data_IF_538535446639
#
_entry.id   IF_538535446639
#
_cell.length_a   1.000
_cell.length_b   1.000
_cell.length_c   1.000
_cell.angle_alpha   90.00
_cell.angle_beta   90.00
_cell.angle_gamma   90.00
#
_symmetry.space_group_name_H-M   'P 1'
#
loop_
_entity.id
_entity.type
_entity.pdbx_description
1 polymer ?
#
# COMPACT_ATOMS: atom_id res chain seq x y z
N UNK A 1 4.29 15.11 -4.30
CA UNK A 1 4.66 14.41 -2.97
C UNK A 1 4.26 13.67 -2.38
N UNK A 2 4.19 12.70 -1.81
CA UNK A 2 3.26 11.21 -0.35
C UNK A 2 3.38 12.60 0.94
N UNK A 3 2.57 13.06 1.26
CA UNK A 3 2.96 13.63 2.25
C UNK A 3 3.19 13.14 3.56
N UNK A 4 2.43 11.55 3.50
CA UNK A 4 2.42 10.56 4.78
C UNK A 4 3.76 9.74 4.92
N UNK A 5 4.06 9.63 3.42
CA UNK A 5 5.81 8.88 3.75
C UNK A 5 6.84 9.72 4.16
N UNK A 6 6.78 11.02 3.49
CA UNK A 6 7.02 12.24 4.13
C UNK A 6 7.60 12.25 5.66
N UNK A 7 6.66 11.67 6.43
CA UNK A 7 6.28 12.12 7.86
C UNK A 7 6.83 10.98 8.23
N UNK A 8 8.08 10.21 7.81
CA UNK A 8 8.58 9.43 7.99
C UNK A 8 10.07 9.39 8.05
N UNK A 9 11.09 8.71 8.85
CA UNK A 9 12.30 9.56 8.46
C UNK A 9 12.77 7.90 7.18
N UNK A 10 12.76 8.75 5.67
CA UNK A 10 12.80 7.89 4.91
C UNK A 10 14.76 8.32 4.41
N UNK A 11 14.83 7.41 3.75
CA UNK A 11 16.06 7.79 2.76
C UNK A 11 15.96 8.06 1.86
N UNK A 12 15.97 8.82 0.79
CA UNK A 12 15.79 8.84 -0.84
C UNK A 12 16.75 8.00 -1.03
N UNK A 13 16.31 7.45 -2.52
CA UNK A 13 15.70 7.99 -3.15
C UNK A 13 13.80 7.30 -3.12
N UNK A 14 12.72 7.76 -3.19
CA UNK A 14 11.54 7.43 -3.54
C UNK A 14 10.96 6.95 -4.70
N UNK A 15 10.42 5.91 -5.17
CA UNK A 15 9.74 5.80 -6.39
C UNK A 15 8.84 5.73 -6.41
N UNK A 16 7.61 6.55 -7.26
CA UNK A 16 6.09 6.92 -7.26
C UNK A 16 5.68 6.24 -8.52
N UNK A 17 4.91 4.83 -8.55
CA UNK A 17 4.17 4.57 -10.04
C UNK A 17 2.95 4.95 -9.75
N UNK A 18 2.33 6.44 -9.64
CA UNK A 18 0.99 6.29 -10.54
C UNK A 18 0.24 6.42 -11.26
N UNK A 19 -0.52 5.25 -11.48
CA UNK A 19 -1.40 5.20 -12.76
C UNK A 19 -2.30 6.28 -13.30
N UNK A 20 -2.70 6.11 -14.34
CA UNK A 20 -2.90 7.49 -14.78
C UNK A 20 -4.65 8.03 -15.01
N UNK A 21 -5.39 6.62 -14.11
CA UNK A 21 -6.69 6.22 -13.66
C UNK A 21 -7.05 6.45 -12.38
N UNK A 22 -7.44 6.76 -11.49
CA UNK A 22 -7.64 7.12 -10.05
C UNK A 22 -8.75 5.51 -9.50
N UNK A 23 -8.70 4.44 -10.89
CA UNK A 23 -9.48 2.73 -10.30
C UNK A 23 -8.21 2.34 -9.79
N UNK A 24 -7.35 2.30 -10.16
CA UNK A 24 -6.14 1.78 -9.99
C UNK A 24 -5.02 2.29 -8.80
N UNK A 25 -4.40 1.11 -7.91
CA UNK A 25 -4.21 1.43 -6.57
C UNK A 25 -2.34 2.28 -6.89
N UNK A 26 -2.56 3.32 -6.42
CA UNK A 26 -1.09 4.18 -6.46
C UNK A 26 0.28 3.10 -5.70
N UNK A 27 1.04 3.55 -6.06
CA UNK A 27 2.39 2.87 -5.23
C UNK A 27 3.78 3.52 -5.68
N UNK A 28 3.74 3.75 -3.83
CA UNK A 28 4.68 4.59 -3.71
C UNK A 28 5.87 3.70 -2.93
N UNK A 29 7.41 3.61 -2.92
CA UNK A 29 8.20 2.84 -2.54
C UNK A 29 9.47 3.67 -2.19
N UNK A 30 9.64 3.65 -0.43
CA UNK A 30 10.98 4.74 -0.15
C UNK A 30 11.84 3.81 0.62
N UNK A 31 13.06 4.11 0.70
CA UNK A 31 14.57 3.34 1.46
C UNK A 31 13.83 4.05 2.79
N UNK A 32 14.10 3.33 4.34
CA UNK A 32 13.88 4.28 5.51
C UNK A 32 15.30 3.92 6.01
N UNK A 33 15.36 5.06 7.06
CA UNK A 33 16.95 5.21 7.83
C UNK A 33 17.43 4.01 8.36
N UNK A 34 16.85 2.79 8.76
CA UNK A 34 16.87 1.30 9.38
C UNK A 34 17.04 0.29 8.08
N UNK A 35 18.11 -0.31 7.33
CA UNK A 35 17.88 -1.10 6.03
C UNK A 35 16.90 -1.57 5.50
N UNK A 36 15.80 -0.88 5.01
CA UNK A 36 14.61 -1.42 4.52
C UNK A 36 14.17 -0.68 3.85
N UNK A 37 12.84 -0.81 3.57
CA UNK A 37 11.55 0.07 2.70
C UNK A 37 10.53 -0.06 3.61
N UNK A 38 9.68 1.00 3.19
CA UNK A 38 8.75 1.51 3.20
C UNK A 38 7.89 1.15 1.73
N UNK A 39 6.45 0.81 1.65
CA UNK A 39 5.82 0.41 0.80
C UNK A 39 4.27 1.39 1.02
N UNK A 40 3.83 2.50 0.53
CA UNK A 40 2.60 3.01 0.51
C UNK A 40 1.51 2.58 -0.83
N UNK A 41 0.66 1.54 -0.49
CA UNK A 41 -0.27 1.63 -1.64
C UNK A 41 -1.84 1.81 -1.72
N UNK A 42 -2.39 1.72 -2.73
CA UNK A 42 -3.96 2.02 -2.78
C UNK A 42 -3.66 3.70 -2.14
N UNK A 43 -4.53 4.34 -1.35
CA UNK A 43 -4.93 5.76 -0.61
C UNK A 43 -4.40 5.73 0.83
N UNK A 44 -3.95 4.90 1.56
CA UNK A 44 -3.67 4.87 2.90
C UNK A 44 -2.87 3.84 3.10
N UNK A 45 -3.35 2.50 2.51
CA UNK A 45 -1.81 1.08 3.36
C UNK A 45 -1.03 1.53 3.27
N UNK A 46 0.04 1.41 4.04
CA UNK A 46 1.83 1.24 4.04
C UNK A 46 2.04 0.00 4.65
N UNK A 47 2.99 -1.18 4.47
CA UNK A 47 3.73 -2.02 4.76
C UNK A 47 5.65 -1.51 4.87
N UNK A 48 6.02 -2.06 5.82
CA UNK A 48 7.62 -2.11 6.04
C UNK A 48 8.20 -3.62 5.64
N UNK A 49 9.16 -3.62 5.24
CA UNK A 49 9.73 -4.79 4.71
C UNK A 49 11.28 -4.23 5.44
N UNK A 50 12.26 -5.10 6.57
CA UNK A 50 11.46 -5.80 7.36
C UNK A 50 10.25 -5.34 7.90
N UNK A 51 9.44 -5.83 8.62
CA UNK A 51 8.65 -5.47 9.77
C UNK A 51 9.29 -4.90 10.94
N UNK A 52 10.08 -5.48 11.49
CA UNK A 52 10.78 -5.15 12.56
C UNK A 52 11.99 -4.71 12.09
N UNK A 53 12.55 -4.37 12.43
CA UNK A 53 14.66 -3.68 12.25
C UNK A 53 14.90 -4.22 13.48
N UNK A 54 14.39 -4.59 14.73
CA UNK A 54 15.61 -5.22 15.37
C UNK A 54 16.36 -6.21 15.44
N UNK A 55 17.82 -6.43 16.04
CA UNK A 55 18.54 -8.15 15.37
C UNK A 55 17.67 -9.21 16.23
N UNK A 56 16.42 -9.38 16.92
CA UNK A 56 16.06 -10.46 17.45
C UNK A 56 14.62 -11.05 16.64
N UNK A 57 14.20 -9.99 16.01
CA UNK A 57 13.30 -10.89 14.66
C UNK A 57 14.35 -11.56 13.78
N UNK A 58 14.30 -12.99 13.30
CA UNK A 58 14.99 -12.96 12.51
C UNK A 58 14.39 -13.27 11.09
N UNK A 59 14.14 -11.83 10.68
CA UNK A 59 13.46 -11.41 9.58
C UNK A 59 14.57 -11.76 8.56
N UNK A 60 14.48 -12.77 7.40
CA UNK A 60 15.47 -12.76 6.45
C UNK A 60 14.95 -12.40 5.17
N UNK A 61 15.88 -11.38 4.71
CA UNK A 61 15.73 -11.31 3.34
C UNK A 61 15.23 -11.68 2.39
N UNK A 62 15.80 -12.84 1.91
CA UNK A 62 14.56 -13.63 0.64
C UNK A 62 13.46 -13.63 1.12
N UNK A 63 12.94 -13.65 2.21
CA UNK A 63 11.66 -13.85 2.32
C UNK A 63 10.63 -12.58 2.68
N UNK A 64 12.23 -12.08 2.84
CA UNK A 64 11.35 -9.96 2.54
C UNK A 64 11.17 -9.74 1.50
N UNK A 65 11.91 -10.29 0.68
CA UNK A 65 11.90 -9.93 -1.00
C UNK A 65 10.52 -10.78 -1.51
N UNK A 66 10.19 -12.04 -0.99
CA UNK A 66 9.19 -12.83 -1.42
C UNK A 66 7.70 -12.22 -1.38
N UNK A 67 7.82 -11.97 0.07
CA UNK A 67 6.62 -11.14 0.63
C UNK A 67 6.34 -9.56 0.16
N UNK A 68 7.64 -8.75 -0.67
CA UNK A 68 7.33 -7.48 -0.79
C UNK A 68 6.93 -7.94 -2.63
N UNK A 69 7.16 -8.86 -2.70
CA UNK A 69 7.32 -9.38 -4.53
C UNK A 69 5.55 -9.43 -4.55
N UNK A 70 4.92 -10.69 -3.49
CA UNK A 70 3.70 -11.06 -3.34
C UNK A 70 2.78 -9.57 -3.30
N UNK A 71 2.79 -8.82 -2.19
CA UNK A 71 2.27 -7.37 -2.09
C UNK A 71 2.25 -6.44 -3.53
N UNK A 72 2.87 -6.66 -3.86
CA UNK A 72 3.05 -5.70 -5.06
C UNK A 72 1.73 -6.90 -6.77
N UNK A 73 2.53 -7.99 -6.75
CA UNK A 73 1.80 -8.58 -7.52
C UNK A 73 0.15 -8.61 -7.24
N UNK A 74 -0.17 -8.72 -6.02
CA UNK A 74 -1.69 -8.37 -5.26
C UNK A 74 -2.48 -6.95 -6.03
N UNK A 75 -1.07 -6.04 -5.74
CA UNK A 75 -1.96 -4.73 -5.61
C UNK A 75 -1.68 -4.43 -7.35
N UNK A 76 -1.11 -5.14 -7.87
CA UNK A 76 -0.92 -4.92 -9.73
C UNK A 76 -1.92 -5.73 -10.72
N UNK A 77 -2.17 -6.75 -10.02
CA UNK A 77 -3.21 -7.60 -10.36
C UNK A 77 -5.09 -6.93 -9.72
N UNK A 78 -4.78 -5.81 -9.35
CA UNK A 78 -6.36 -5.34 -8.31
C UNK A 78 -6.93 -6.74 -7.80
N UNK A 79 -5.87 -8.10 -7.13
CA UNK A 79 -6.25 -8.45 -5.60
C UNK A 79 -6.06 -8.01 -4.46
N UNK A 80 -6.71 -6.40 -4.08
CA UNK A 80 -6.54 -5.47 -3.14
C UNK A 80 -8.06 -4.90 -2.99
N UNK A 81 -8.39 -4.72 -2.15
CA UNK A 81 -9.89 -3.61 -1.67
C UNK A 81 -9.17 -2.76 -0.19
N UNK A 82 -9.40 -1.80 0.07
CA UNK A 82 -9.57 -0.95 1.45
C UNK A 82 -10.37 -0.21 1.70
N UNK A 83 -11.10 -0.06 2.82
CA UNK A 83 -11.49 0.47 3.50
C UNK A 83 -11.58 1.41 4.17
N UNK A 84 -11.89 2.68 4.92
CA UNK A 84 -11.77 3.50 5.92
C UNK A 84 -13.09 3.74 6.54
N UNK A 85 -12.90 3.41 7.81
CA UNK A 85 -14.32 2.94 8.66
C UNK A 85 -14.51 4.78 9.69
N UNK A 86 -15.65 5.40 9.65
CA UNK A 86 -15.73 6.57 10.38
C UNK A 86 -15.96 5.87 12.14
N UNK A 87 -15.63 7.25 12.95
CA UNK A 87 -15.55 7.36 14.02
C UNK A 87 -14.38 6.92 15.06
N UNK A 88 -13.47 6.10 14.35
CA UNK A 88 -11.61 6.03 15.05
C UNK A 88 -10.73 6.13 14.21
N UNK A 89 -11.07 6.68 12.56
CA UNK A 89 -10.24 6.85 11.30
C UNK A 89 -9.29 5.21 11.44
N UNK A 90 -9.98 4.10 11.29
CA UNK A 90 -9.53 2.74 11.23
C UNK A 90 -9.80 2.59 9.92
N UNK A 91 -8.27 2.11 8.90
CA UNK A 91 -8.33 1.93 7.54
C UNK A 91 -7.63 0.72 8.10
N UNK A 92 -8.33 -0.66 6.68
CA UNK A 92 -8.54 -1.57 6.40
C UNK A 92 -7.86 -1.40 5.25
N UNK A 93 -6.92 -2.68 4.82
CA UNK A 93 -6.61 -3.80 3.65
C UNK A 93 -6.76 -4.95 3.42
N UNK A 94 -7.58 -5.20 2.57
CA UNK A 94 -7.75 -7.17 2.52
C UNK A 94 -6.98 -7.37 1.21
N UNK A 95 -6.92 -8.61 1.30
CA UNK A 95 -6.22 -9.20 -0.04
C UNK A 95 -6.64 -10.61 -0.08
N UNK A 96 -6.81 -10.66 -1.35
CA UNK A 96 -7.37 -11.81 -1.81
C UNK A 96 -6.98 -13.21 -3.08
N UNK A 97 -6.87 -14.28 -2.86
CA UNK A 97 -6.37 -15.48 -4.07
C UNK A 97 -8.37 -16.06 -4.41
N UNK A 98 -8.29 -15.94 -5.90
CA UNK A 98 -9.10 -16.26 -6.44
C UNK A 98 -10.59 -15.62 -5.77
N UNK A 99 -11.41 -16.53 -4.41
CA UNK A 99 -12.56 -16.69 -4.36
C UNK A 99 -12.82 -16.03 -2.39
N UNK A 100 -11.03 -16.39 -1.76
CA UNK A 100 -10.91 -16.58 -0.81
C UNK A 100 -9.78 -15.28 -0.22
N UNK A 101 -10.32 -14.87 1.03
CA UNK A 101 -9.47 -13.70 1.53
C UNK A 101 -7.84 -14.28 2.34
N UNK A 102 -6.92 -14.07 1.86
CA UNK A 102 -5.44 -14.36 1.89
C UNK A 102 -4.72 -13.83 2.91
N UNK A 103 -4.80 -12.14 3.30
CA UNK A 103 -4.39 -11.47 4.05
C UNK A 103 -4.83 -10.37 4.32
N UNK A 104 -4.50 -9.31 5.02
CA UNK A 104 -4.98 -8.26 5.24
C UNK A 104 -4.04 -7.44 6.77
N UNK A 105 -4.14 -6.03 6.99
CA UNK A 105 -3.81 -5.21 7.76
C UNK A 105 -4.91 -4.24 7.95
N UNK A 106 -4.42 -3.00 9.01
CA UNK A 106 -5.16 -1.76 9.10
C UNK A 106 -4.34 -1.05 10.14
N UNK A 107 -4.32 0.33 9.88
CA UNK A 107 -3.45 1.20 10.34
C UNK A 107 -4.98 2.15 10.78
N UNK A 108 -4.43 3.30 11.79
CA UNK A 108 -4.89 4.63 11.58
C UNK A 108 -4.49 5.50 11.08
N UNK A 109 -5.76 6.38 10.15
CA UNK A 109 -5.51 7.68 9.47
C UNK A 109 -6.12 8.31 10.15
N UNK A 110 -5.39 9.73 10.49
CA UNK A 110 -5.59 10.82 11.24
C UNK A 110 -7.30 11.62 11.15
N UNK A 111 -7.83 11.95 12.46
CA UNK A 111 -8.82 11.98 12.70
C UNK A 111 -9.68 13.16 11.64
N UNK A 112 -8.96 14.26 11.68
CA UNK A 112 -9.25 15.27 10.79
C UNK A 112 -9.30 14.98 9.02
N UNK A 113 -8.31 13.93 8.54
CA UNK A 113 -8.05 13.28 7.10
C UNK A 113 -9.13 12.53 7.36
N UNK A 114 -9.36 11.90 8.05
CA UNK A 114 -10.78 10.60 8.17
C UNK A 114 -11.92 11.04 8.42
N UNK A 115 -12.33 12.08 8.74
CA UNK A 115 -13.42 13.01 8.81
C UNK A 115 -13.89 13.60 7.26
N UNK A 116 -12.84 14.14 6.42
CA UNK A 116 -12.30 14.83 4.95
C UNK A 116 -12.46 13.74 4.08
N UNK A 117 -12.55 12.31 4.06
CA UNK A 117 -12.31 11.15 3.32
C UNK A 117 -13.87 11.25 3.25
N UNK A 118 -14.45 10.71 4.82
CA UNK A 118 -15.51 9.99 4.65
C UNK A 118 -16.60 10.92 4.41
N UNK A 119 -16.43 12.47 4.41
CA UNK A 119 -17.48 13.26 4.28
C UNK A 119 -19.08 12.90 4.38
N UNK A 120 -19.25 12.24 5.83
CA UNK A 120 -20.47 12.70 6.53
C UNK A 120 -20.70 10.68 6.09
N UNK A 121 -20.25 9.93 5.38
CA UNK A 121 -20.28 8.61 5.21
C UNK A 121 -20.03 7.45 6.14
N UNK A 122 -20.37 6.76 6.86
CA UNK A 122 -19.69 5.61 7.61
C UNK A 122 -18.62 5.48 7.35
N UNK A 123 -18.85 4.52 5.90
CA UNK A 123 -17.70 4.01 5.75
C UNK A 123 -17.58 4.49 4.32
N UNK A 124 -16.30 4.41 3.63
CA UNK A 124 -15.79 4.58 2.21
C UNK A 124 -14.78 3.15 2.30
N UNK A 125 -15.13 2.44 0.90
CA UNK A 125 -14.51 1.04 0.04
C UNK A 125 -14.37 1.50 -0.95
N UNK A 126 -13.03 1.28 -1.37
CA UNK A 126 -11.92 1.17 -2.60
C UNK A 126 -11.99 -0.02 -3.39
N UNK A 127 -12.41 -0.66 -4.14
CA UNK A 127 -12.00 -1.45 -5.05
C UNK A 127 -11.02 -0.82 -6.12
N UNK A 128 -9.85 -1.66 -6.33
CA UNK A 128 -8.57 -1.27 -7.14
C UNK A 128 -8.67 -1.93 -8.19
N UNK A 129 -8.72 -1.55 -9.53
CA UNK A 129 -8.45 -2.45 -10.65
C UNK A 129 -7.09 -3.06 -10.93
N UNK A 130 -7.36 -3.81 -11.87
CA UNK A 130 -6.08 -4.36 -12.00
C UNK A 130 -5.22 -3.81 -12.81
N UNK A 131 -3.59 -3.47 -12.93
CA UNK A 131 -3.56 -2.16 -13.36
C UNK A 131 -3.46 -2.70 -15.29
N UNK A 132 -3.42 -2.42 -16.16
CA UNK A 132 -3.38 -2.12 -18.12
C UNK A 132 -1.91 -2.97 -17.89
N UNK A 133 -1.37 -3.88 -18.39
CA UNK A 133 -0.49 -4.08 -18.86
C UNK A 133 -0.02 -2.52 -19.78
N UNK A 134 1.27 -2.69 -19.71
CA UNK A 134 2.19 -1.80 -20.27
C UNK A 134 1.59 -1.77 -21.77
N UNK A 135 1.58 -0.95 -22.58
CA UNK A 135 1.31 -0.77 -23.74
C UNK A 135 2.81 -1.38 -24.40
N UNK A 136 2.48 -3.00 -25.42
CA UNK A 136 3.46 -3.47 -26.24
C UNK A 136 4.45 -1.83 -26.64
N UNK A 137 5.91 -1.88 -26.14
CA UNK A 137 6.24 -1.40 -27.30
C UNK A 137 6.39 -1.24 -28.88
N UNK A 138 5.16 -1.03 -29.58
CA UNK A 138 5.08 -1.27 -30.64
C UNK A 138 5.93 -0.65 -31.75
N UNK A 139 6.29 -1.48 -32.55
CA UNK A 139 6.70 -1.17 -33.86
C UNK A 139 5.43 0.01 -34.50
N UNK A 140 6.30 1.06 -34.93
CA UNK A 140 5.28 1.90 -35.43
C UNK A 140 6.60 1.72 -36.93
#
# INVERSE_FOLDING_TARGET
MDTELERSPLSRPTLKLTPLQDSFAPVSIAFNDSPGLAVRYGRWATEWFPTCSCDACDEMPDEEFERFTELLSDVVAGRFREALSGGDGWSRNEFWSADHRIGGGGSRVPREEAAQILNGSEEVVLEWMPWPPRPGRGET
#
